data_IF_273702709058
#
_entry.id   IF_273702709058
#
_cell.length_a   1.000
_cell.length_b   1.000
_cell.length_c   1.000
_cell.angle_alpha   90.00
_cell.angle_beta   90.00
_cell.angle_gamma   90.00
#
_symmetry.space_group_name_H-M   'P 1'
#
loop_
_entity.id
_entity.type
_entity.pdbx_description
1 polymer ?
#
# COMPACT_ATOMS: atom_id res chain seq x y z
N UNK A 1 -9.48 -37.41 -23.50
CA UNK A 1 -8.47 -36.35 -23.64
C UNK A 1 -9.01 -35.16 -24.28
N UNK A 2 -9.56 -35.07 -25.26
CA UNK A 2 -10.13 -33.92 -26.35
C UNK A 2 -11.32 -33.31 -25.17
N UNK A 3 -12.00 -33.88 -24.61
CA UNK A 3 -13.07 -33.18 -23.59
C UNK A 3 -12.64 -31.82 -22.62
N UNK A 4 -11.60 -32.53 -21.85
CA UNK A 4 -10.55 -32.29 -20.44
C UNK A 4 -9.88 -30.87 -20.79
N UNK A 5 -9.50 -31.16 -22.29
CA UNK A 5 -8.75 -29.53 -22.49
C UNK A 5 -10.03 -28.39 -23.16
N UNK A 6 -11.18 -29.04 -24.17
CA UNK A 6 -11.95 -28.16 -23.62
C UNK A 6 -12.54 -26.93 -22.74
N UNK A 7 -12.64 -27.70 -21.66
CA UNK A 7 -13.35 -27.14 -20.44
C UNK A 7 -12.20 -26.75 -19.82
N UNK A 8 -10.93 -27.08 -19.66
CA UNK A 8 -9.85 -25.80 -19.54
C UNK A 8 -10.10 -25.01 -20.05
N UNK A 9 -9.32 -24.89 -21.53
CA UNK A 9 -10.01 -23.49 -22.13
C UNK A 9 -11.27 -22.86 -22.20
N UNK A 10 -12.60 -22.67 -22.13
CA UNK A 10 -13.25 -22.70 -21.26
C UNK A 10 -13.27 -21.59 -20.00
N UNK A 11 -12.93 -22.51 -18.58
CA UNK A 11 -12.78 -21.93 -18.33
C UNK A 11 -11.62 -20.91 -17.92
N UNK A 12 -10.31 -20.99 -18.63
CA UNK A 12 -9.25 -20.08 -18.86
C UNK A 12 -10.00 -18.90 -19.08
N UNK A 13 -10.80 -19.55 -20.45
CA UNK A 13 -11.51 -18.41 -21.53
C UNK A 13 -12.35 -17.34 -20.47
N UNK A 14 -12.58 -18.23 -19.62
CA UNK A 14 -14.01 -17.37 -18.32
C UNK A 14 -13.08 -16.47 -17.20
N UNK A 15 -12.26 -16.56 -16.86
CA UNK A 15 -11.08 -16.52 -16.38
C UNK A 15 -10.56 -15.31 -16.74
N UNK A 16 -9.66 -15.70 -18.14
CA UNK A 16 -9.21 -14.01 -18.75
C UNK A 16 -10.21 -13.08 -19.27
N UNK A 17 -11.96 -13.52 -19.31
CA UNK A 17 -12.73 -12.79 -19.23
C UNK A 17 -13.43 -12.02 -18.41
N UNK A 18 -13.32 -12.61 -16.84
CA UNK A 18 -12.95 -11.87 -15.47
C UNK A 18 -12.09 -11.02 -15.49
N UNK A 19 -11.28 -11.64 -15.75
CA UNK A 19 -9.38 -10.38 -15.58
C UNK A 19 -9.64 -9.13 -16.67
N UNK A 20 -10.38 -9.40 -17.48
CA UNK A 20 -10.52 -8.23 -18.50
C UNK A 20 -11.51 -7.64 -18.51
N UNK A 21 -12.54 -7.56 -17.37
CA UNK A 21 -13.69 -7.14 -17.13
C UNK A 21 -13.44 -5.72 -16.40
N UNK A 22 -12.17 -5.66 -15.75
CA UNK A 22 -11.78 -4.96 -14.52
C UNK A 22 -10.25 -4.19 -14.49
N UNK A 23 -9.19 -4.76 -15.65
CA UNK A 23 -8.15 -3.95 -15.44
C UNK A 23 -8.19 -2.69 -16.39
N UNK A 24 -8.49 -2.29 -16.20
CA UNK A 24 -8.92 -0.38 -16.05
C UNK A 24 -6.91 -0.27 -15.49
N UNK A 25 -6.01 -0.32 -16.92
CA UNK A 25 -4.90 0.25 -16.96
C UNK A 25 -5.24 2.14 -17.01
N UNK A 26 -5.05 2.99 -16.81
CA UNK A 26 -5.40 4.33 -16.57
C UNK A 26 -4.06 4.84 -16.94
N UNK A 27 -3.41 4.73 -18.29
CA UNK A 27 -2.34 5.51 -18.90
C UNK A 27 -2.77 7.00 -19.37
N UNK A 28 -2.89 7.50 -18.86
CA UNK A 28 -2.75 8.65 -18.73
C UNK A 28 -2.11 9.14 -20.33
N UNK A 29 -1.82 9.36 -21.32
CA UNK A 29 -1.81 10.16 -22.40
C UNK A 29 -2.49 11.04 -22.83
N UNK A 30 -4.27 10.59 -22.65
CA UNK A 30 -4.93 11.73 -23.20
C UNK A 30 -6.42 11.42 -22.30
N UNK A 31 -6.57 10.66 -21.54
CA UNK A 31 -8.07 10.71 -20.41
C UNK A 31 -8.19 11.88 -19.52
N UNK A 32 -9.59 12.43 -19.83
CA UNK A 32 -9.66 14.19 -19.25
C UNK A 32 -10.09 13.70 -17.33
N UNK A 33 -9.43 14.28 -16.96
CA UNK A 33 -9.36 14.12 -15.39
C UNK A 33 -10.88 13.89 -15.28
N UNK A 34 -11.57 14.43 -15.43
CA UNK A 34 -12.67 14.44 -14.23
C UNK A 34 -13.26 13.21 -14.65
N UNK A 35 -13.25 12.02 -15.75
CA UNK A 35 -13.28 10.64 -15.65
C UNK A 35 -12.65 9.64 -15.13
N UNK A 36 -11.08 10.22 -15.10
CA UNK A 36 -10.48 9.48 -13.63
C UNK A 36 -11.00 9.69 -12.50
N UNK A 37 -11.35 11.22 -12.47
CA UNK A 37 -12.30 11.64 -10.56
C UNK A 37 -13.58 10.32 -10.45
N UNK A 38 -14.73 10.46 -11.59
CA UNK A 38 -15.63 9.56 -11.49
C UNK A 38 -15.67 8.16 -10.77
N UNK A 39 -14.36 7.19 -11.81
CA UNK A 39 -14.11 6.28 -11.40
C UNK A 39 -13.96 5.60 -10.26
N UNK A 40 -13.27 6.61 -9.28
CA UNK A 40 -12.83 6.08 -7.98
C UNK A 40 -14.18 5.75 -7.02
N UNK A 41 -14.64 4.76 -5.78
CA UNK A 41 -15.78 4.66 -5.20
C UNK A 41 -15.70 5.79 -4.20
N UNK A 42 -15.29 6.81 -4.01
CA UNK A 42 -15.20 7.81 -3.78
C UNK A 42 -14.42 9.25 -4.05
N UNK A 43 -14.44 10.00 -4.52
CA UNK A 43 -13.28 10.92 -4.93
C UNK A 43 -13.88 12.78 -3.98
N UNK A 44 -12.74 13.04 -3.38
CA UNK A 44 -13.65 14.53 -2.80
C UNK A 44 -13.12 15.69 -3.23
N UNK A 45 -13.09 17.18 -3.23
CA UNK A 45 -12.87 17.87 -3.46
C UNK A 45 -11.42 18.56 -3.71
N UNK A 46 -11.01 18.87 -4.38
CA UNK A 46 -9.40 19.24 -5.15
C UNK A 46 -8.57 18.48 -4.81
N UNK A 47 -8.88 17.34 -5.43
CA UNK A 47 -7.88 15.96 -5.40
C UNK A 47 -6.98 16.60 -6.89
N UNK A 48 -5.61 16.52 -6.70
CA UNK A 48 -4.95 16.73 -7.64
C UNK A 48 -3.95 15.67 -7.89
N UNK A 49 -3.99 14.92 -9.21
CA UNK A 49 -2.93 14.05 -10.45
C UNK A 49 -2.31 14.25 -11.41
N UNK A 50 -1.11 13.92 -10.94
CA UNK A 50 0.40 14.18 -11.40
C UNK A 50 -0.08 13.70 -12.74
N UNK A 51 1.26 13.54 -13.76
CA UNK A 51 1.53 13.25 -14.99
C UNK A 51 1.63 11.80 -14.94
N UNK A 52 1.29 10.39 -15.82
CA UNK A 52 1.83 8.99 -15.79
C UNK A 52 1.27 8.52 -14.66
N UNK A 53 0.50 8.80 -13.47
CA UNK A 53 -0.36 7.87 -12.81
C UNK A 53 -0.63 6.81 -13.40
N UNK A 54 -0.42 5.67 -12.87
CA UNK A 54 -0.68 4.13 -13.07
C UNK A 54 -1.86 4.09 -12.09
N UNK A 55 -3.22 4.06 -12.44
CA UNK A 55 -4.22 2.89 -11.24
C UNK A 55 -4.53 1.91 -11.99
N UNK A 56 -4.27 1.10 -11.63
CA UNK A 56 -4.33 -0.70 -11.96
C UNK A 56 -5.24 -1.34 -11.03
N UNK A 57 -6.80 -2.04 -11.54
CA UNK A 57 -7.56 -2.81 -10.84
C UNK A 57 -8.81 -1.48 -11.04
N UNK A 58 -9.25 -2.17 -10.04
CA UNK A 58 -10.62 -2.16 -9.36
C UNK A 58 -10.89 -0.20 -8.66
N UNK A 59 -11.21 0.82 -9.64
CA UNK A 59 -11.10 1.73 -9.24
C UNK A 59 -11.97 1.97 -7.99
N UNK A 60 -13.33 1.37 -7.92
CA UNK A 60 -13.97 1.96 -7.11
C UNK A 60 -13.86 1.27 -6.23
N UNK A 61 -12.70 0.50 -5.52
CA UNK A 61 -12.23 -0.09 -3.94
C UNK A 61 -11.59 1.39 -3.96
N UNK A 62 -11.25 2.02 -4.62
CA UNK A 62 -10.52 3.46 -4.87
C UNK A 62 -11.28 4.39 -3.75
N UNK A 63 -10.72 5.13 -2.33
CA UNK A 63 -11.38 5.97 -2.04
C UNK A 63 -10.16 6.90 -1.02
N UNK A 64 -11.10 8.18 -2.25
CA UNK A 64 -9.88 9.78 -1.89
C UNK A 64 -10.27 10.40 -0.96
N UNK A 65 -10.38 11.38 -0.21
CA UNK A 65 -10.74 12.13 0.27
C UNK A 65 -10.17 13.39 -0.13
N UNK A 66 -10.64 14.48 0.48
CA UNK A 66 -10.69 16.06 0.02
C UNK A 66 -9.35 16.89 0.10
N UNK A 67 -8.77 17.33 -0.64
CA UNK A 67 -7.74 18.31 -1.10
C UNK A 67 -6.02 17.21 -0.99
N UNK A 68 -6.45 15.85 -1.18
CA UNK A 68 -5.63 15.04 -1.64
C UNK A 68 -4.75 14.96 -3.32
N UNK A 69 -3.27 14.71 -3.14
CA UNK A 69 -3.08 14.94 -4.15
C UNK A 69 -1.95 13.63 -4.51
N UNK A 70 -1.61 13.50 -5.56
CA UNK A 70 -0.68 12.16 -6.05
C UNK A 70 -0.45 12.50 -7.28
N UNK A 71 1.49 12.30 -7.40
CA UNK A 71 2.39 12.57 -7.70
C UNK A 71 2.68 12.05 -8.86
N UNK A 72 3.60 12.11 -10.17
CA UNK A 72 3.54 11.74 -11.34
C UNK A 72 4.58 10.89 -11.14
N UNK A 73 4.13 9.84 -11.76
CA UNK A 73 4.75 8.24 -11.98
C UNK A 73 3.93 7.68 -10.84
N UNK A 74 3.34 7.85 -9.77
CA UNK A 74 2.92 7.25 -8.70
C UNK A 74 2.07 5.85 -8.98
N UNK A 75 1.55 4.62 -8.26
CA UNK A 75 1.12 3.63 -8.88
C UNK A 75 0.27 3.06 -7.89
N UNK A 76 -1.19 3.05 -7.94
CA UNK A 76 -2.01 2.69 -6.88
C UNK A 76 -2.65 1.10 -7.51
N UNK A 77 -2.53 0.37 -7.35
CA UNK A 77 -2.57 -0.93 -7.80
C UNK A 77 -3.82 -1.97 -6.60
N UNK A 78 -4.84 -2.11 -6.56
CA UNK A 78 -6.38 -2.63 -6.30
C UNK A 78 -6.79 -3.54 -7.12
N UNK A 79 -6.56 -4.94 -6.91
CA UNK A 79 -6.72 -5.57 -8.46
C UNK A 79 -8.01 -6.79 -8.12
N UNK A 80 -8.04 -6.99 -6.45
CA UNK A 80 -8.91 -7.47 -5.81
C UNK A 80 -10.51 -6.78 -5.64
N UNK A 81 -11.54 -7.69 -5.82
CA UNK A 81 -12.97 -6.87 -5.59
C UNK A 81 -12.75 -7.06 -3.66
N UNK A 82 -12.25 -8.08 -2.89
CA UNK A 82 -11.96 -7.68 -1.14
C UNK A 82 -10.92 -6.75 -0.90
N UNK A 83 -10.27 -6.53 -1.83
CA UNK A 83 -8.85 -5.03 -1.72
C UNK A 83 -9.79 -4.10 -1.61
N UNK A 84 -8.75 -2.83 -0.93
CA UNK A 84 -9.33 -1.22 -0.38
C UNK A 84 -7.93 -0.43 -0.47
N UNK A 85 -8.18 0.67 -1.10
CA UNK A 85 -7.45 1.73 -0.58
C UNK A 85 -8.15 2.96 -0.41
N UNK A 86 -8.07 3.38 0.93
CA UNK A 86 -8.19 4.90 1.49
C UNK A 86 -6.96 5.59 1.68
N UNK A 87 -7.61 6.73 1.00
CA UNK A 87 -6.57 8.01 1.47
C UNK A 87 -7.23 9.09 2.21
N UNK A 88 -7.02 9.75 3.06
CA UNK A 88 -7.66 10.49 4.08
C UNK A 88 -7.20 11.91 3.44
N UNK A 89 -7.63 13.36 4.30
CA UNK A 89 -7.82 14.39 3.66
C UNK A 89 -6.77 15.14 3.88
N UNK A 90 -6.13 16.07 2.46
CA UNK A 90 -4.77 16.60 3.00
C UNK A 90 -3.77 15.93 2.70
N UNK A 91 -3.90 14.12 1.99
CA UNK A 91 -2.61 13.41 2.57
C UNK A 91 -2.00 13.62 0.74
N UNK A 92 -0.82 13.46 1.00
CA UNK A 92 0.10 13.72 -0.32
C UNK A 92 0.94 12.63 -0.38
N UNK A 93 0.44 11.38 -1.74
CA UNK A 93 1.36 10.76 -2.49
C UNK A 93 2.22 11.60 -3.15
N UNK A 94 3.80 11.36 -3.15
CA UNK A 94 4.80 11.31 -4.19
C UNK A 94 5.18 11.02 -5.34
N UNK A 95 5.63 11.36 -5.92
CA UNK A 95 6.05 10.81 -7.05
C UNK A 95 6.96 9.75 -7.32
N UNK A 96 6.41 8.68 -7.91
CA UNK A 96 6.72 6.97 -7.87
C UNK A 96 6.64 6.63 -6.66
N UNK A 97 5.56 7.06 -5.90
CA UNK A 97 5.12 6.23 -4.84
C UNK A 97 4.42 4.82 -4.93
N UNK A 98 4.18 3.65 -4.75
CA UNK A 98 3.48 2.78 -4.79
C UNK A 98 2.88 1.89 -3.93
N UNK A 99 1.60 2.34 -3.99
CA UNK A 99 0.40 1.63 -2.78
C UNK A 99 -0.16 0.44 -3.51
N UNK A 100 0.17 -0.78 -3.26
CA UNK A 100 -0.36 -2.01 -3.63
C UNK A 100 -0.80 -2.72 -2.68
N UNK A 101 -2.09 -3.25 -2.89
CA UNK A 101 -2.83 -4.29 -2.11
C UNK A 101 -2.84 -5.21 -2.00
N UNK A 102 -1.99 -6.09 -2.76
CA UNK A 102 -1.90 -7.61 -3.04
C UNK A 102 -3.47 -7.94 -3.27
N UNK A 103 -3.73 -9.45 -2.85
CA UNK A 103 -4.37 -9.60 -2.82
C UNK A 103 -5.22 -9.84 -1.23
N UNK A 104 -6.90 -9.05 -1.78
CA UNK A 104 -7.55 -9.16 -0.97
C UNK A 104 -6.95 -8.24 0.29
N UNK A 105 -6.11 -7.22 0.20
CA UNK A 105 -5.57 -6.49 0.97
C UNK A 105 -6.11 -5.24 1.46
N UNK A 106 -5.46 -4.39 2.75
CA UNK A 106 -6.16 -2.94 2.62
C UNK A 106 -5.07 -2.40 2.87
N UNK A 107 -5.08 -0.88 2.38
CA UNK A 107 -4.08 0.20 3.12
C UNK A 107 -4.86 1.25 3.08
N UNK A 108 -4.77 1.84 4.44
CA UNK A 108 -5.75 3.27 4.86
C UNK A 108 -4.72 4.20 5.12
N UNK A 109 -4.52 4.92 5.17
CA UNK A 109 -4.04 6.44 5.23
C UNK A 109 -4.92 7.30 5.65
N UNK A 110 -4.57 7.79 7.13
CA UNK A 110 -5.35 9.20 7.69
C UNK A 110 -4.75 9.94 6.71
N UNK A 111 -5.34 11.07 7.79
CA UNK A 111 -5.47 12.57 6.78
C UNK A 111 -4.08 13.37 7.15
N UNK A 112 -4.03 14.34 6.60
CA UNK A 112 -2.71 15.41 6.68
C UNK A 112 -1.05 13.93 5.79
N UNK A 113 -0.98 13.24 5.36
CA UNK A 113 0.22 12.20 5.45
C UNK A 113 0.79 12.82 4.35
N UNK A 114 2.17 12.45 4.33
CA UNK A 114 2.74 12.16 3.34
C UNK A 114 4.11 11.03 2.92
N UNK A 115 3.83 10.22 1.72
CA UNK A 115 4.55 9.38 1.33
C UNK A 115 5.50 9.87 0.32
N UNK A 116 6.60 9.90 0.67
CA UNK A 116 7.58 10.39 -0.17
C UNK A 116 8.11 9.57 -1.25
N UNK A 117 8.68 10.16 -2.14
CA UNK A 117 9.42 9.70 -3.41
C UNK A 117 9.78 7.74 -3.03
N UNK A 118 9.77 7.03 -4.56
CA UNK A 118 9.65 5.80 -4.45
C UNK A 118 9.37 4.32 -3.08
N UNK A 119 8.24 5.33 -2.29
CA UNK A 119 7.94 4.67 -1.03
C UNK A 119 7.28 3.42 -1.64
N UNK A 120 7.40 2.06 -1.32
CA UNK A 120 6.23 0.61 -1.64
C UNK A 120 5.60 0.68 -0.54
N UNK A 121 4.57 0.71 -0.17
CA UNK A 121 3.53 0.20 0.54
C UNK A 121 2.44 -0.82 0.08
N UNK A 122 2.82 -2.05 0.91
CA UNK A 122 2.00 -3.04 0.62
C UNK A 122 0.84 -3.29 1.52
N UNK A 123 -0.24 -3.92 1.35
CA UNK A 123 -1.54 -3.59 2.45
C UNK A 123 -2.08 -5.54 2.79
N UNK A 124 -0.88 -6.33 2.03
CA UNK A 124 -1.31 -7.93 1.98
C UNK A 124 -1.87 -8.17 3.42
N UNK A 125 -1.78 -7.50 4.40
CA UNK A 125 -1.99 -7.76 5.57
C UNK A 125 -3.04 -6.97 6.42
N UNK A 126 -3.14 -5.32 5.42
CA UNK A 126 -3.48 -4.73 5.97
C UNK A 126 -2.76 -3.63 6.58
N UNK A 127 -2.32 -2.51 5.92
CA UNK A 127 -1.76 -1.45 6.39
C UNK A 127 -2.68 -0.12 6.61
N UNK A 128 -2.48 0.35 8.41
CA UNK A 128 -3.44 1.37 8.62
C UNK A 128 -2.25 2.62 9.02
N UNK A 129 -2.62 3.62 8.60
CA UNK A 129 -1.86 5.03 9.60
C UNK A 129 -2.91 6.02 9.98
N UNK A 130 -2.65 6.30 11.12
CA UNK A 130 -3.21 7.30 11.91
C UNK A 130 -2.71 8.87 11.09
N UNK A 131 -3.59 10.06 11.50
CA UNK A 131 -3.18 11.07 11.12
C UNK A 131 -1.85 12.03 11.18
N UNK A 132 -0.92 12.76 10.44
CA UNK A 132 0.03 13.60 10.55
C UNK A 132 1.20 12.50 9.91
N UNK A 133 1.13 11.27 9.72
CA UNK A 133 2.28 10.57 9.80
C UNK A 133 2.78 10.68 7.98
N UNK A 134 4.37 10.98 8.87
CA UNK A 134 5.39 11.33 7.76
C UNK A 134 6.42 9.79 7.21
N UNK A 135 5.95 9.51 6.40
CA UNK A 135 6.82 8.55 5.38
C UNK A 135 8.23 9.06 4.54
N UNK A 136 9.21 9.25 5.00
CA UNK A 136 10.62 9.33 3.85
C UNK A 136 10.51 8.64 2.93
N UNK A 137 11.28 9.01 1.73
CA UNK A 137 12.02 8.28 0.94
C UNK A 137 12.43 7.14 0.67
N UNK A 138 12.21 6.12 -0.36
CA UNK A 138 12.92 4.86 -0.15
C UNK A 138 12.18 3.43 1.26
N UNK A 139 11.50 4.58 1.70
CA UNK A 139 10.88 3.33 2.77
C UNK A 139 9.93 2.75 2.14
N UNK A 140 9.63 0.83 2.52
CA UNK A 140 9.08 0.24 2.19
C UNK A 140 8.66 -0.29 3.61
N UNK A 141 6.78 -0.87 3.45
CA UNK A 141 6.24 -1.05 4.46
C UNK A 141 5.53 -2.73 3.82
N UNK A 142 5.86 -3.43 4.63
CA UNK A 142 5.66 -4.98 3.89
C UNK A 142 4.66 -5.74 5.01
N UNK A 143 2.92 -5.77 4.84
CA UNK A 143 2.60 -6.48 5.75
C UNK A 143 1.87 -7.82 6.02
N UNK A 144 3.54 -8.49 6.07
CA UNK A 144 2.95 -10.05 5.20
C UNK A 144 4.55 -10.63 5.29
N UNK A 145 4.15 -11.37 5.89
CA UNK A 145 5.95 -12.68 5.90
C UNK A 145 5.30 -14.24 4.45
N UNK A 146 6.30 -14.61 4.01
CA UNK A 146 6.10 -16.02 3.56
C UNK A 146 6.62 -16.78 4.65
N UNK A 147 5.73 -18.39 4.90
CA UNK A 147 5.53 -18.66 6.16
C UNK A 147 6.80 -20.03 5.27
N UNK A 148 7.46 -20.57 6.03
CA UNK A 148 9.49 -20.81 5.54
C UNK A 148 9.38 -22.16 6.81
N UNK A 149 8.65 -22.22 7.20
CA UNK A 149 8.54 -23.36 8.64
C UNK A 149 9.08 -24.99 8.08
N UNK A 150 8.33 -25.49 7.27
CA UNK A 150 8.93 -26.53 6.92
C UNK A 150 9.87 -26.68 5.52
N UNK A 151 11.14 -27.11 6.18
CA UNK A 151 12.20 -26.61 5.25
C UNK A 151 11.89 -28.28 3.74
N UNK A 152 10.94 -28.90 4.02
CA UNK A 152 11.02 -29.79 3.01
C UNK A 152 9.95 -29.52 2.31
N UNK A 153 9.06 -28.48 1.87
CA UNK A 153 8.07 -27.74 1.01
C UNK A 153 8.56 -26.13 0.65
N UNK A 154 9.12 -26.50 -0.37
CA UNK A 154 9.44 -25.16 -0.99
C UNK A 154 8.17 -23.62 -0.21
N UNK A 155 9.03 -22.52 -0.08
CA UNK A 155 8.69 -21.48 0.62
C UNK A 155 7.30 -21.00 -0.28
N UNK A 156 7.81 -20.90 -1.72
CA UNK A 156 6.30 -20.75 -2.56
C UNK A 156 4.96 -21.01 -2.07
N UNK A 157 4.48 -22.68 -1.60
CA UNK A 157 3.57 -23.31 -1.91
C UNK A 157 3.28 -23.35 -0.35
N UNK A 158 3.92 -22.64 1.02
CA UNK A 158 3.94 -22.89 2.28
C UNK A 158 2.82 -21.34 2.89
N UNK A 159 2.64 -20.45 1.65
CA UNK A 159 1.56 -19.46 1.58
C UNK A 159 2.60 -18.19 2.35
N UNK A 160 1.60 -17.61 3.23
CA UNK A 160 1.97 -15.83 3.74
C UNK A 160 1.13 -16.03 4.84
N UNK A 161 2.22 -15.61 6.50
CA UNK A 161 1.45 -14.99 7.41
C UNK A 161 1.36 -13.65 7.25
N UNK A 162 -0.11 -13.11 7.45
CA UNK A 162 -0.54 -11.76 7.52
C UNK A 162 -1.77 -10.59 8.46
N UNK A 163 0.02 -10.61 9.82
CA UNK A 163 -0.76 -10.02 10.82
C UNK A 163 -1.34 -8.25 10.64
N UNK A 164 -0.65 -7.70 9.72
CA UNK A 164 -0.61 -6.04 9.19
C UNK A 164 0.40 -5.66 10.17
N UNK A 165 0.48 -3.79 9.65
CA UNK A 165 0.92 -3.19 10.28
C UNK A 165 0.05 -1.46 10.15
N UNK A 166 0.40 -1.70 12.06
CA UNK A 166 -0.24 0.02 12.22
C UNK A 166 0.67 1.02 12.45
N UNK A 167 0.19 2.25 11.93
CA UNK A 167 1.16 3.23 12.80
C UNK A 167 0.57 4.54 13.29
N UNK A 168 0.57 4.25 14.27
CA UNK A 168 -0.20 5.62 15.12
C UNK A 168 0.02 7.33 14.78
N UNK A 169 -0.88 7.83 15.04
CA UNK A 169 -0.46 9.49 14.51
C UNK A 169 0.46 10.07 14.84
N UNK A 170 1.16 11.11 14.09
CA UNK A 170 1.96 11.90 14.42
C UNK A 170 3.59 11.24 14.53
N UNK A 171 3.66 10.38 13.55
CA UNK A 171 4.88 9.47 13.35
C UNK A 171 5.67 9.75 12.08
N UNK A 172 6.97 9.97 12.33
CA UNK A 172 7.98 10.44 11.49
C UNK A 172 8.80 8.87 11.13
N UNK A 173 9.19 8.37 9.83
CA UNK A 173 9.72 7.56 9.35
C UNK A 173 10.62 7.98 8.75
N UNK A 174 11.93 7.40 8.70
CA UNK A 174 13.00 7.97 8.24
C UNK A 174 13.17 7.59 6.93
N UNK A 175 14.30 7.86 6.00
CA UNK A 175 14.37 7.47 4.37
C UNK A 175 14.87 6.13 4.45
N UNK A 176 14.71 5.17 3.63
CA UNK A 176 15.50 4.17 3.32
C UNK A 176 14.97 2.79 4.51
N UNK A 177 13.65 3.50 5.48
CA UNK A 177 13.20 2.24 6.44
C UNK A 177 12.67 1.24 5.70
N UNK A 178 12.45 0.24 6.52
CA UNK A 178 11.96 -1.19 6.30
C UNK A 178 10.96 -1.56 7.46
N UNK A 179 9.80 -1.59 7.16
CA UNK A 179 8.57 -2.16 7.98
C UNK A 179 8.20 -3.52 8.26
N UNK A 180 8.33 -3.94 9.01
CA UNK A 180 7.52 -5.55 9.14
C UNK A 180 6.54 -6.13 9.23
N UNK A 181 6.14 -7.11 9.06
CA UNK A 181 4.90 -7.64 9.18
C UNK A 181 4.45 -7.99 10.76
N UNK A 182 3.54 -7.02 11.69
CA UNK A 182 2.76 -7.60 12.81
C UNK A 182 3.47 -6.51 13.79
N UNK A 183 3.98 -5.32 13.06
CA UNK A 183 4.15 -3.87 13.94
C UNK A 183 3.63 -3.26 13.88
N UNK A 184 3.06 -2.81 14.92
CA UNK A 184 2.63 -1.55 15.63
C UNK A 184 3.92 -0.29 16.24
N UNK A 185 3.70 0.97 15.34
CA UNK A 185 4.16 2.22 16.10
C UNK A 185 3.46 3.11 16.33
N UNK A 186 3.38 3.37 17.73
CA UNK A 186 2.80 4.34 18.57
C UNK A 186 2.69 5.20 18.13
N UNK A 187 2.42 6.22 18.55
CA UNK A 187 2.20 7.94 18.30
C UNK A 187 3.21 8.46 18.47
N UNK A 188 3.62 9.97 17.82
CA UNK A 188 4.33 10.29 18.36
C UNK A 188 5.68 9.92 18.12
N UNK A 189 5.72 8.62 17.34
CA UNK A 189 7.55 7.96 17.33
C UNK A 189 8.25 8.46 15.97
N UNK A 190 9.27 7.97 16.23
CA UNK A 190 10.56 8.55 15.29
C UNK A 190 11.16 7.34 14.54
N UNK A 191 11.03 6.87 13.63
CA UNK A 191 11.98 5.72 13.19
C UNK A 191 13.36 6.79 12.67
N UNK A 192 14.57 6.23 13.18
CA UNK A 192 15.79 6.72 12.02
C UNK A 192 16.18 6.21 10.69
N UNK A 193 16.53 6.82 9.80
CA UNK A 193 16.90 6.76 8.71
C UNK A 193 17.31 5.10 8.51
N UNK A 194 17.24 4.26 7.47
CA UNK A 194 18.15 2.95 7.43
C UNK A 194 17.22 1.60 8.27
N UNK A 195 16.16 2.39 9.33
CA UNK A 195 16.15 1.02 10.31
C UNK A 195 15.08 -0.17 10.08
N UNK A 196 15.55 -0.85 10.21
CA UNK A 196 14.94 -2.24 10.14
C UNK A 196 13.60 -2.70 11.46
N UNK A 197 12.78 -2.26 11.42
CA UNK A 197 11.15 -2.19 12.33
C UNK A 197 11.36 -3.77 12.49
N UNK A 198 11.21 -4.89 13.45
CA UNK A 198 10.77 -5.95 13.47
C UNK A 198 9.98 -6.03 14.67
N UNK A 199 10.03 -5.25 15.19
CA UNK A 199 8.90 -5.36 16.74
C UNK A 199 8.32 -3.67 16.82
N UNK A 200 7.17 -4.00 17.53
CA UNK A 200 6.56 -3.11 17.81
C UNK A 200 7.08 -1.74 18.93
N UNK A 201 6.71 -0.65 18.42
CA UNK A 201 7.76 0.51 18.78
C UNK A 201 6.40 1.61 19.69
N UNK A 202 6.64 1.58 21.29
CA UNK A 202 5.91 2.33 22.25
C UNK A 202 5.36 3.84 21.86
N UNK A 203 4.62 4.34 22.29
CA UNK A 203 4.66 5.87 21.76
C UNK A 203 5.75 6.32 22.20
N UNK A 204 5.86 7.79 21.72
CA UNK A 204 7.19 9.00 21.62
C UNK A 204 8.10 8.57 22.05
N UNK A 205 8.41 7.15 21.09
CA UNK A 205 10.10 6.70 20.95
C UNK A 205 10.54 7.22 20.17
N UNK A 206 11.99 7.12 19.75
CA UNK A 206 12.97 7.27 19.44
C UNK A 206 13.71 5.93 18.55
N UNK A 207 13.69 5.77 17.66
CA UNK A 207 14.03 3.92 17.46
C UNK A 207 14.96 4.20 16.29
N UNK A 208 15.87 3.55 15.78
CA UNK A 208 16.96 3.16 14.85
C UNK A 208 17.93 1.81 14.80
N UNK A 209 18.20 1.16 13.84
CA UNK A 209 19.44 0.65 13.48
C UNK A 209 18.80 -0.70 12.90
N UNK A 210 19.68 -1.88 12.74
CA UNK A 210 19.25 -2.96 11.91
C UNK A 210 19.31 -4.51 13.32
N UNK A 211 18.63 -5.04 13.63
CA UNK A 211 17.40 -4.51 13.97
C UNK A 211 17.05 -3.22 14.75
N UNK A 212 16.13 -2.86 14.48
CA UNK A 212 15.87 -0.93 15.08
C UNK A 212 15.24 -1.95 16.62
N UNK A 213 16.37 -0.96 17.76
CA UNK A 213 15.89 -0.48 18.84
C UNK A 213 15.36 0.82 19.35
N UNK A 214 15.09 1.02 20.75
CA UNK A 214 14.81 2.19 21.17
C UNK A 214 15.90 2.76 21.48
N UNK A 215 16.23 4.07 20.84
CA UNK A 215 17.46 4.41 21.64
C UNK A 215 17.19 5.51 22.95
N UNK A 216 15.95 6.53 22.52
CA UNK A 216 15.79 7.61 23.49
C UNK A 216 14.00 8.11 23.07
N UNK A 217 13.02 8.23 24.46
CA UNK A 217 11.79 9.12 24.43
C UNK A 217 11.91 10.21 23.67
N UNK A 218 10.81 10.78 22.67
CA UNK A 218 10.48 12.16 22.78
C UNK A 218 10.22 12.62 23.62
N UNK A 219 11.07 13.62 23.87
CA UNK A 219 10.48 14.48 25.09
C UNK A 219 10.00 15.95 24.54
#
# INVERSE_FOLDING_TARGET
>A
MKSFIFILKNEFQKFIKLYRCSLFVIKKESTNKSHVKNSFGKCGEDFKLGERVEIVGITSRIKIGDNVSIGDGARLVCTDMTAEIIIGDGTVIQPRAILDTGQGGRIELGKMNSVNPYCVLYGHGGLITGDYVRIATHTVIIPANHIFDDPNTPIARQGLRKKGIQIDRDVWIGSGCQILDGVNIGEGCVVAAGAVVNRSIPPFSVCGGIPAKILKKRE
#
